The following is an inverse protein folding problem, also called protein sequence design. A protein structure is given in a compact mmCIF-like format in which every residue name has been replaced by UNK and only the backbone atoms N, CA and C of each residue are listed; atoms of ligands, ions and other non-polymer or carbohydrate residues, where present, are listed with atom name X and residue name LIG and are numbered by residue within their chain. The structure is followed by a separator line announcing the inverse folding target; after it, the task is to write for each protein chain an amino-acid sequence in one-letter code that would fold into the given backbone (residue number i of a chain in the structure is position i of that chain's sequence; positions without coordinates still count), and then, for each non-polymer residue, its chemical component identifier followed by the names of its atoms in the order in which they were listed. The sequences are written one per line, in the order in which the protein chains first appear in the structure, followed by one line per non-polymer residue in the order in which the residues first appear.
data_IF_567170676999
#
_entry.id   IF_567170676999
#
_cell.length_a   1.000
_cell.length_b   1.000
_cell.length_c   1.000
_cell.angle_alpha   90.00
_cell.angle_beta   90.00
_cell.angle_gamma   90.00
#
_symmetry.space_group_name_H-M   'P 1'
#
loop_
_entity.id
_entity.type
_entity.pdbx_description
1 polymer ?
#
# COMPACT_ATOMS: atom_id res chain seq x y z
N UNK A 1 -55.97 -34.50 14.92
CA UNK A 1 -56.19 -32.99 14.59
C UNK A 1 -54.79 -32.77 15.20
N UNK A 2 -53.57 -32.76 13.63
CA UNK A 2 -52.33 -32.90 13.63
C UNK A 2 -51.69 -31.26 13.61
N UNK A 3 -51.44 -30.18 14.70
CA UNK A 3 -51.01 -28.89 14.84
C UNK A 3 -49.27 -29.21 13.90
N UNK A 4 -49.78 -28.24 12.48
CA UNK A 4 -48.92 -27.98 11.89
C UNK A 4 -47.57 -26.89 12.42
N UNK A 5 -46.25 -27.72 12.40
CA UNK A 5 -45.41 -26.73 13.04
C UNK A 5 -44.80 -26.00 11.68
N UNK A 6 -45.24 -24.89 11.76
CA UNK A 6 -44.57 -24.09 11.13
C UNK A 6 -43.16 -24.16 10.37
N UNK A 7 -42.21 -24.89 9.91
CA UNK A 7 -41.18 -24.63 9.29
C UNK A 7 -40.55 -23.09 8.92
N UNK A 8 -39.45 -23.37 10.34
CA UNK A 8 -38.49 -21.27 10.22
C UNK A 8 -37.95 -21.32 8.71
N UNK A 9 -38.67 -21.07 7.54
CA UNK A 9 -37.90 -20.71 6.46
C UNK A 9 -36.86 -19.74 6.77
N UNK A 10 -35.72 -19.87 7.10
CA UNK A 10 -34.37 -18.45 7.33
C UNK A 10 -34.58 -17.90 6.17
N UNK A 11 -35.38 -16.60 5.75
CA UNK A 11 -35.13 -15.48 4.83
C UNK A 11 -33.74 -15.10 4.87
N UNK A 12 -32.77 -14.81 4.05
CA UNK A 12 -31.32 -13.74 4.10
C UNK A 12 -32.06 -12.59 3.81
N UNK A 13 -32.14 -11.85 4.62
CA UNK A 13 -32.51 -10.18 5.34
C UNK A 13 -31.56 -9.94 4.89
N UNK A 14 -31.39 -8.52 4.21
CA UNK A 14 -30.27 -7.44 4.26
C UNK A 14 -31.06 -6.14 5.17
N UNK A 15 -30.27 -6.55 6.00
CA UNK A 15 -30.73 -4.81 7.23
C UNK A 15 -29.78 -3.81 6.98
N UNK A 16 -30.46 -2.71 6.16
CA UNK A 16 -29.44 -1.68 5.65
C UNK A 16 -29.56 -0.43 7.15
N UNK A 17 -29.10 0.04 8.02
CA UNK A 17 -29.09 0.95 8.96
C UNK A 17 -29.44 2.42 8.19
N UNK A 18 -30.48 2.90 8.93
CA UNK A 18 -30.40 4.85 8.60
C UNK A 18 -29.49 5.43 8.21
N UNK A 19 -29.48 6.08 7.22
CA UNK A 19 -27.89 6.88 7.09
C UNK A 19 -27.10 6.30 6.62
N UNK A 20 -27.03 4.80 6.21
CA UNK A 20 -26.45 3.96 5.17
C UNK A 20 -26.22 4.90 3.79
N UNK A 21 -24.86 5.06 3.70
CA UNK A 21 -24.73 6.08 2.01
C UNK A 21 -23.84 4.73 1.42
N UNK A 22 -24.19 3.84 0.43
CA UNK A 22 -23.78 2.78 -0.71
C UNK A 22 -23.57 3.34 -1.92
N UNK A 23 -22.78 3.37 -2.27
CA UNK A 23 -22.53 4.20 -3.95
C UNK A 23 -21.15 3.66 -4.78
N UNK A 24 -21.63 3.84 -6.03
CA UNK A 24 -20.69 2.27 -6.93
C UNK A 24 -19.88 3.30 -7.89
N UNK A 25 -18.92 3.61 -8.14
CA UNK A 25 -17.84 4.38 -8.44
C UNK A 25 -17.79 3.72 -9.79
N UNK A 26 -16.85 4.39 -11.00
CA UNK A 26 -16.97 4.11 -11.98
C UNK A 26 -16.12 2.91 -12.90
N UNK A 27 -15.63 2.61 -11.77
CA UNK A 27 -14.48 1.27 -11.24
C UNK A 27 -15.61 0.02 -11.16
N UNK A 28 -16.76 0.36 -10.73
CA UNK A 28 -17.35 -0.98 -10.11
C UNK A 28 -17.06 -0.96 -8.68
N UNK A 29 -16.53 -0.26 -7.77
CA UNK A 29 -15.98 -0.30 -6.75
C UNK A 29 -16.77 0.26 -5.91
N UNK A 30 -17.50 -0.55 -5.03
CA UNK A 30 -18.05 0.36 -3.50
C UNK A 30 -17.61 1.15 -2.48
N UNK A 31 -18.32 2.12 -2.25
CA UNK A 31 -17.99 2.87 -1.48
C UNK A 31 -19.14 2.72 0.06
N UNK A 32 -18.77 2.48 1.01
CA UNK A 32 -19.98 2.48 1.69
C UNK A 32 -19.44 3.29 3.39
N UNK A 33 -20.35 4.24 3.43
CA UNK A 33 -20.64 5.01 4.64
C UNK A 33 -21.87 4.59 5.50
N UNK A 34 -21.43 4.67 6.64
CA UNK A 34 -22.22 4.03 8.11
C UNK A 34 -22.10 4.58 8.95
N UNK A 35 -23.12 5.21 9.82
CA UNK A 35 -23.07 6.23 11.06
C UNK A 35 -22.76 4.96 12.25
N UNK A 36 -22.91 3.52 12.26
CA UNK A 36 -22.50 2.70 13.34
C UNK A 36 -21.65 1.91 12.68
N UNK A 37 -21.51 0.86 13.64
CA UNK A 37 -20.48 -0.05 13.11
C UNK A 37 -20.82 -1.07 11.76
N UNK A 38 -19.77 -1.13 11.44
CA UNK A 38 -19.65 -1.98 10.19
C UNK A 38 -19.02 -2.86 10.52
N UNK A 39 -19.74 -4.45 9.83
CA UNK A 39 -19.35 -5.69 9.47
C UNK A 39 -19.09 -6.30 7.98
N UNK A 40 -17.78 -6.66 7.72
CA UNK A 40 -17.41 -6.79 6.69
C UNK A 40 -17.26 -8.55 6.61
N UNK A 41 -18.63 -9.27 5.86
CA UNK A 41 -18.70 -10.58 6.19
C UNK A 41 -18.04 -11.44 4.57
N UNK A 42 -17.62 -10.62 3.83
CA UNK A 42 -17.78 -11.62 2.11
C UNK A 42 -16.52 -10.34 1.52
N UNK A 43 -15.84 -10.96 1.12
CA UNK A 43 -14.69 -10.23 0.77
C UNK A 43 -15.08 -9.68 -0.49
N UNK A 44 -14.68 -8.43 -0.69
CA UNK A 44 -14.57 -7.58 -2.00
C UNK A 44 -13.36 -6.81 -2.08
N UNK A 45 -13.63 -5.55 -3.07
CA UNK A 45 -13.26 -4.11 -3.56
C UNK A 45 -13.59 -3.51 -3.51
N UNK A 46 -13.00 -2.50 -2.47
CA UNK A 46 -13.77 -1.07 -1.92
C UNK A 46 -13.52 0.06 -2.21
N UNK A 47 -13.74 1.15 -2.80
CA UNK A 47 -12.72 2.38 -2.68
C UNK A 47 -12.78 3.01 -1.42
N UNK A 48 -13.74 3.25 -1.05
CA UNK A 48 -14.14 3.80 0.73
C UNK A 48 -14.47 2.79 1.40
N UNK A 49 -14.13 2.56 2.71
CA UNK A 49 -15.26 1.97 3.75
C UNK A 49 -15.18 2.82 5.04
N UNK A 50 -16.67 3.92 5.58
CA UNK A 50 -15.81 4.77 6.32
C UNK A 50 -17.40 4.92 7.41
N UNK A 51 -16.93 4.31 9.04
CA UNK A 51 -17.76 4.82 9.73
C UNK A 51 -17.87 5.71 10.73
N UNK A 52 -18.53 6.49 10.30
CA UNK A 52 -18.33 7.68 11.25
C UNK A 52 -18.44 8.10 12.36
N UNK A 53 -19.07 7.26 13.49
CA UNK A 53 -19.07 7.01 14.60
C UNK A 53 -19.22 5.55 15.46
N UNK A 54 -19.14 4.72 14.59
CA UNK A 54 -19.22 3.42 15.06
C UNK A 54 -16.82 2.33 14.22
N UNK A 55 -17.22 1.41 14.89
CA UNK A 55 -16.08 0.56 14.34
C UNK A 55 -16.33 -0.16 13.44
N UNK A 56 -15.10 -0.44 12.13
CA UNK A 56 -15.12 -1.73 11.39
C UNK A 56 -14.73 -3.09 11.64
N UNK A 57 -14.96 -3.76 12.00
CA UNK A 57 -15.15 -5.24 12.03
C UNK A 57 -14.93 -5.97 10.59
N UNK A 58 -13.30 -6.29 10.04
CA UNK A 58 -13.74 -7.41 9.18
C UNK A 58 -13.53 -9.22 10.11
N UNK A 59 -14.53 -9.63 8.74
CA UNK A 59 -14.44 -11.37 9.99
C UNK A 59 -13.16 -11.96 9.69
N UNK A 60 -12.98 -13.16 10.48
CA UNK A 60 -12.34 -15.02 9.87
C UNK A 60 -12.56 -14.92 7.80
N UNK A 61 -11.25 -15.28 7.80
CA UNK A 61 -11.46 -15.80 5.78
C UNK A 61 -12.30 -14.57 5.18
N UNK A 62 -12.32 -13.44 5.38
CA UNK A 62 -12.56 -12.44 4.51
C UNK A 62 -11.33 -11.72 3.79
N UNK A 63 -11.47 -11.20 2.90
CA UNK A 63 -10.37 -10.62 2.47
C UNK A 63 -10.99 -9.17 1.60
N UNK A 64 -10.66 -8.52 2.00
CA UNK A 64 -11.19 -7.05 1.96
C UNK A 64 -9.88 -6.20 1.45
N UNK A 65 -10.27 -5.60 0.08
CA UNK A 65 -9.26 -5.06 -0.81
C UNK A 65 -10.19 -3.05 -0.50
N UNK A 66 -9.38 -2.03 0.35
CA UNK A 66 -9.61 -0.73 -0.19
C UNK A 66 -8.90 0.41 -0.27
N UNK A 67 -9.00 1.02 -1.21
CA UNK A 67 -8.23 2.76 -1.04
C UNK A 67 -8.19 3.17 0.30
N UNK A 68 -9.46 3.57 0.84
CA UNK A 68 -9.46 4.06 2.56
C UNK A 68 -10.08 3.52 2.77
N UNK A 69 -9.67 3.33 4.32
CA UNK A 69 -10.84 2.79 5.89
C UNK A 69 -10.73 4.07 6.66
N UNK A 70 -11.74 4.48 7.17
CA UNK A 70 -12.08 5.22 8.39
C UNK A 70 -12.86 4.76 8.87
N UNK A 71 -12.18 4.49 10.44
CA UNK A 71 -13.26 4.49 11.78
C UNK A 71 -13.17 5.45 12.69
N UNK A 72 -14.70 5.81 13.30
CA UNK A 72 -14.54 6.84 13.89
C UNK A 72 -14.17 6.77 15.91
N UNK A 73 -14.03 4.90 15.65
CA UNK A 73 -13.89 4.68 17.05
C UNK A 73 -12.48 3.12 16.39
N UNK A 74 -12.93 1.90 16.46
CA UNK A 74 -11.97 1.12 15.84
C UNK A 74 -11.99 0.49 14.45
N UNK A 75 -10.60 0.01 14.45
CA UNK A 75 -10.94 -0.69 13.20
C UNK A 75 -10.62 -2.77 13.82
N UNK A 76 -11.29 -3.52 13.81
CA UNK A 76 -11.20 -4.80 13.86
C UNK A 76 -10.51 -5.87 12.75
N UNK A 77 -9.37 -6.38 12.73
CA UNK A 77 -9.08 -7.10 11.75
C UNK A 77 -8.75 -8.54 11.96
N UNK A 78 -9.30 -9.50 11.65
CA UNK A 78 -9.63 -10.87 11.67
C UNK A 78 -9.09 -11.63 10.54
N UNK A 79 -9.75 -11.28 9.13
CA UNK A 79 -9.23 -11.96 7.99
C UNK A 79 -8.26 -11.02 7.79
N UNK A 80 -8.02 -11.02 6.01
CA UNK A 80 -6.96 -10.34 5.11
C UNK A 80 -7.50 -8.71 5.60
N UNK A 81 -6.54 -7.58 5.39
CA UNK A 81 -6.94 -6.39 4.92
C UNK A 81 -5.66 -5.92 4.37
N UNK A 82 -6.09 -5.43 2.86
CA UNK A 82 -4.99 -4.57 2.07
C UNK A 82 -5.72 -3.34 1.45
N UNK A 83 -5.30 -1.90 2.40
CA UNK A 83 -5.73 -0.94 2.54
C UNK A 83 -4.51 0.67 2.45
N UNK A 84 -4.67 1.66 1.51
CA UNK A 84 -3.81 2.29 1.20
C UNK A 84 -3.82 3.68 2.51
N UNK A 85 -4.85 3.46 2.86
CA UNK A 85 -5.11 4.78 3.82
C UNK A 85 -6.05 3.61 5.05
N UNK A 86 -5.28 3.81 6.13
CA UNK A 86 -6.64 3.55 7.12
C UNK A 86 -6.60 4.54 8.14
N UNK A 87 -7.37 5.23 8.79
CA UNK A 87 -7.74 6.00 9.83
C UNK A 87 -8.34 5.57 10.63
N UNK A 88 -8.14 5.21 12.22
CA UNK A 88 -9.03 4.89 13.26
C UNK A 88 -8.04 5.36 14.62
N UNK A 89 -8.81 5.55 15.72
CA UNK A 89 -8.63 5.64 16.95
C UNK A 89 -7.49 4.33 17.47
N UNK A 90 -7.79 2.93 17.13
CA UNK A 90 -7.39 1.71 17.75
C UNK A 90 -7.49 1.37 16.54
N UNK A 91 -6.57 0.36 16.35
CA UNK A 91 -6.31 -0.79 15.43
C UNK A 91 -6.08 -2.18 15.91
N UNK A 92 -6.85 -3.54 15.86
CA UNK A 92 -6.71 -4.01 16.23
C UNK A 92 -6.15 -5.39 15.29
N UNK A 93 -5.62 -6.16 15.20
CA UNK A 93 -4.97 -7.60 14.31
C UNK A 93 -5.06 -8.80 15.52
N UNK A 94 -6.44 -9.52 15.19
CA UNK A 94 -6.39 -10.75 15.86
C UNK A 94 -5.25 -12.03 15.08
N UNK A 95 -5.61 -13.08 16.33
CA UNK A 95 -5.48 -14.45 15.38
C UNK A 95 -5.19 -14.61 14.41
N UNK A 96 -3.91 -14.73 13.35
CA UNK A 96 -3.95 -15.07 12.37
C UNK A 96 -4.14 -14.36 11.32
N UNK A 97 -5.03 -12.93 11.57
CA UNK A 97 -5.13 -11.63 10.35
C UNK A 97 -3.73 -11.37 9.97
N UNK A 98 -3.80 -10.81 8.87
CA UNK A 98 -3.23 -10.30 8.26
C UNK A 98 -3.31 -8.75 7.39
N UNK A 99 -2.79 -7.72 7.56
CA UNK A 99 -3.05 -6.51 7.20
C UNK A 99 -1.88 -6.11 6.40
N UNK A 100 -2.05 -5.32 5.72
CA UNK A 100 -0.92 -4.40 4.21
C UNK A 100 -2.10 -3.15 4.35
N UNK A 101 -1.26 -2.20 5.47
CA UNK A 101 -2.32 -1.17 5.53
C UNK A 101 -1.28 0.12 5.92
N UNK A 102 -1.05 1.06 4.89
CA UNK A 102 -0.31 2.60 5.31
C UNK A 102 -1.42 3.23 6.65
N UNK A 103 -0.38 3.06 8.06
CA UNK A 103 -1.01 3.83 9.10
C UNK A 103 -1.04 5.27 8.76
N UNK A 104 -2.48 5.64 8.64
CA UNK A 104 -2.18 7.29 9.19
C UNK A 104 -3.25 7.57 10.34
N UNK A 105 -2.82 8.48 10.94
CA UNK A 105 -3.07 8.91 12.67
C UNK A 105 -3.81 7.87 13.25
N UNK A 106 -3.43 6.76 13.97
CA UNK A 106 -3.61 5.72 14.28
C UNK A 106 -3.24 5.94 15.83
N UNK A 107 -3.69 6.23 16.84
CA UNK A 107 -3.52 6.16 18.51
C UNK A 107 -2.60 4.76 18.94
N UNK A 108 -3.95 3.83 19.10
CA UNK A 108 -3.71 2.41 19.59
C UNK A 108 -3.56 1.44 18.13
N UNK A 109 -2.27 0.72 18.51
CA UNK A 109 -2.27 -0.48 17.68
C UNK A 109 -2.19 -1.65 18.56
N UNK A 110 -2.85 -2.56 18.14
CA UNK A 110 -2.98 -4.10 19.12
C UNK A 110 -2.82 -5.08 18.36
N UNK A 111 -1.76 -5.87 18.12
CA UNK A 111 -1.28 -6.99 17.44
C UNK A 111 -1.19 -8.26 18.57
N UNK A 112 -1.96 -9.29 17.90
CA UNK A 112 -2.10 -10.40 18.41
C UNK A 112 -0.83 -11.59 18.26
N UNK A 113 -0.29 -12.27 18.32
CA UNK A 113 1.37 -12.63 18.16
C UNK A 113 1.36 -13.61 16.96
N UNK A 114 0.58 -14.17 16.29
CA UNK A 114 0.30 -14.39 14.81
C UNK A 114 0.10 -13.76 14.05
N UNK A 115 -0.50 -12.09 14.35
CA UNK A 115 -0.75 -10.98 13.82
C UNK A 115 0.40 -10.70 12.58
N UNK A 116 -0.12 -10.26 11.34
CA UNK A 116 1.50 -9.69 10.12
C UNK A 116 0.87 -8.29 10.21
N UNK A 117 1.33 -7.18 10.62
CA UNK A 117 1.06 -6.30 9.86
C UNK A 117 2.11 -5.60 9.13
N UNK A 118 1.65 -5.02 7.65
CA UNK A 118 2.87 -4.75 6.69
C UNK A 118 2.56 -3.63 6.16
N UNK A 119 3.61 -2.10 6.90
CA UNK A 119 3.58 -1.03 6.66
C UNK A 119 4.04 -0.29 5.09
N UNK A 120 3.52 -0.04 4.59
CA UNK A 120 4.37 1.13 3.59
C UNK A 120 4.18 2.51 4.55
N UNK A 121 5.93 3.15 4.38
CA UNK A 121 6.32 4.39 4.88
C UNK A 121 6.76 5.03 3.99
N UNK A 122 6.15 6.40 3.97
CA UNK A 122 6.69 7.50 3.19
C UNK A 122 7.99 8.13 3.45
N UNK A 123 8.84 7.73 4.63
CA UNK A 123 10.19 7.82 4.75
C UNK A 123 10.81 7.22 6.13
N UNK A 124 12.17 7.01 6.08
CA UNK A 124 12.57 6.31 6.94
C UNK A 124 12.21 6.75 8.47
N UNK A 125 12.19 8.03 8.69
CA UNK A 125 11.94 8.80 9.76
C UNK A 125 10.34 8.52 10.57
N UNK A 126 9.66 8.31 9.52
CA UNK A 126 7.95 7.85 9.74
C UNK A 126 8.07 6.31 10.36
N UNK A 127 8.92 5.73 9.65
CA UNK A 127 9.06 4.14 10.22
C UNK A 127 9.94 4.10 11.77
N UNK A 128 10.83 5.22 12.36
CA UNK A 128 11.27 5.27 13.35
C UNK A 128 10.24 5.88 14.48
N UNK A 129 9.48 7.03 13.98
CA UNK A 129 8.37 7.86 14.58
C UNK A 129 7.25 6.84 14.85
N UNK A 130 6.96 6.11 14.14
CA UNK A 130 5.75 4.48 14.51
C UNK A 130 6.08 3.63 14.99
N UNK A 131 7.48 3.32 14.96
CA UNK A 131 8.34 2.21 16.13
C UNK A 131 8.48 2.79 16.98
N UNK A 132 8.85 3.83 17.40
CA UNK A 132 8.72 4.68 18.96
C UNK A 132 7.65 4.81 19.37
N UNK A 133 6.94 5.02 18.38
CA UNK A 133 5.03 5.58 19.50
C UNK A 133 4.52 3.98 19.87
N UNK A 134 4.88 3.18 18.95
CA UNK A 134 4.16 1.59 19.62
C UNK A 134 4.88 0.93 19.78
N UNK A 135 6.38 1.55 20.32
CA UNK A 135 7.59 0.64 20.64
C UNK A 135 6.96 -0.09 22.24
N UNK A 136 6.10 0.41 23.02
CA UNK A 136 5.55 -0.61 24.15
C UNK A 136 4.67 -2.08 23.48
N UNK A 137 3.80 -1.70 22.73
CA UNK A 137 3.06 -3.15 22.18
C UNK A 137 3.47 -3.81 21.22
N UNK A 138 4.75 -3.06 20.61
CA UNK A 138 6.46 -3.74 20.03
C UNK A 138 6.92 -4.85 20.81
N UNK A 139 7.42 -4.41 21.70
CA UNK A 139 8.33 -5.26 23.15
C UNK A 139 7.28 -6.33 23.61
N UNK A 140 5.58 -6.16 23.62
CA UNK A 140 5.16 -7.41 24.25
C UNK A 140 5.00 -8.68 23.00
N UNK A 141 5.55 -8.26 21.95
CA UNK A 141 5.40 -9.09 20.75
C UNK A 141 6.56 -10.33 20.61
N UNK A 142 6.29 -12.07 21.07
CA UNK A 142 7.42 -12.98 20.85
C UNK A 142 8.36 -12.38 19.47
N UNK A 143 9.56 -12.02 19.65
CA UNK A 143 10.55 -11.62 18.79
C UNK A 143 10.97 -10.17 18.65
N UNK A 144 10.60 -9.30 19.92
CA UNK A 144 10.82 -7.89 19.83
C UNK A 144 12.37 -7.44 19.30
N UNK A 145 12.68 -6.83 18.13
CA UNK A 145 13.85 -6.03 17.95
C UNK A 145 14.25 -5.24 19.28
N UNK A 146 15.24 -5.47 19.92
CA UNK A 146 15.62 -4.70 21.12
C UNK A 146 16.04 -3.54 20.67
N UNK A 147 15.76 -2.15 20.80
CA UNK A 147 15.84 -1.00 20.22
C UNK A 147 17.17 0.00 21.00
N UNK A 148 17.69 -1.33 22.01
CA UNK A 148 19.10 0.05 22.90
C UNK A 148 20.24 -0.35 22.16
N UNK A 149 20.68 -1.02 20.76
CA UNK A 149 21.54 -0.18 20.43
C UNK A 149 21.37 0.20 19.17
N UNK A 150 21.88 1.19 19.32
CA UNK A 150 22.81 1.95 17.82
C UNK A 150 23.32 1.35 16.84
N UNK A 151 22.85 1.89 15.82
CA UNK A 151 23.26 1.43 14.54
C UNK A 151 24.83 0.34 14.51
N UNK A 152 24.87 -0.68 14.60
CA UNK A 152 25.81 -1.45 13.93
C UNK A 152 25.55 -1.84 12.32
N UNK A 153 26.82 -0.76 11.65
CA UNK A 153 27.13 -1.01 10.71
C UNK A 153 27.24 -2.44 10.10
N UNK A 154 26.30 -2.87 9.09
CA UNK A 154 26.51 -4.00 8.85
C UNK A 154 27.66 -4.08 7.93
N UNK A 155 28.77 -4.82 8.70
CA UNK A 155 29.97 -5.00 8.26
C UNK A 155 29.78 -6.53 7.64
N UNK A 156 29.92 -6.46 6.50
CA UNK A 156 30.29 -7.64 5.08
C UNK A 156 30.81 -8.71 6.07
N UNK A 157 30.82 -9.20 6.33
CA UNK A 157 31.92 -10.26 6.89
C UNK A 157 30.92 -11.40 7.49
N UNK A 158 30.85 -12.79 6.73
CA UNK A 158 30.69 -13.98 7.84
C UNK A 158 28.98 -14.52 8.31
N UNK A 159 28.40 -14.68 6.84
CA UNK A 159 27.23 -15.93 6.90
C UNK A 159 27.89 -16.98 6.51
N UNK A 160 27.43 -17.83 7.61
CA UNK A 160 28.31 -19.62 7.79
C UNK A 160 26.57 -20.28 6.63
N UNK A 161 26.57 -20.46 5.78
CA UNK A 161 25.76 -21.06 5.17
C UNK A 161 25.54 -22.83 5.64
N UNK A 162 24.15 -22.46 6.18
CA UNK A 162 23.57 -23.53 6.49
C UNK A 162 22.41 -23.54 5.10
N UNK A 163 22.72 -25.25 4.30
CA UNK A 163 22.09 -25.35 3.34
C UNK A 163 20.69 -26.32 3.84
N UNK A 164 19.53 -25.45 3.41
CA UNK A 164 18.38 -26.44 2.97
C UNK A 164 17.98 -25.97 1.93
N UNK A 165 18.14 -26.35 0.46
CA UNK A 165 17.66 -26.71 -0.14
C UNK A 165 16.00 -26.11 -0.47
N UNK A 166 15.47 -25.45 -1.15
CA UNK A 166 13.97 -25.32 -1.77
C UNK A 166 14.07 -24.79 -3.10
N UNK A 167 12.87 -25.80 -3.98
CA UNK A 167 13.45 -25.80 -5.49
C UNK A 167 12.73 -24.53 -6.08
N UNK A 168 14.19 -23.76 -6.78
CA UNK A 168 13.74 -22.31 -7.31
C UNK A 168 12.73 -21.90 -8.35
N UNK A 169 11.84 -21.18 -7.96
CA UNK A 169 10.86 -20.87 -8.65
C UNK A 169 11.94 -19.37 -9.48
N UNK A 170 12.96 -19.56 -10.13
CA UNK A 170 13.78 -18.87 -10.97
C UNK A 170 12.83 -18.38 -12.25
N UNK A 171 12.26 -17.04 -12.40
CA UNK A 171 12.58 -16.18 -13.83
C UNK A 171 11.63 -15.31 -14.10
N UNK A 172 10.97 -15.05 -12.76
CA UNK A 172 10.31 -13.68 -12.67
C UNK A 172 10.69 -12.39 -12.23
N UNK A 173 11.84 -13.05 -11.35
CA UNK A 173 12.42 -12.10 -10.01
C UNK A 173 13.10 -10.86 -10.84
N UNK A 174 13.98 -11.38 -12.16
CA UNK A 174 15.37 -10.74 -12.53
C UNK A 174 14.57 -9.72 -13.43
N UNK A 175 13.62 -9.64 -14.26
CA UNK A 175 12.74 -8.91 -15.40
C UNK A 175 12.54 -7.29 -14.26
N UNK A 176 11.47 -8.00 -13.20
CA UNK A 176 11.39 -6.50 -12.33
C UNK A 176 12.37 -5.91 -11.53
N UNK A 177 13.46 -6.70 -11.27
CA UNK A 177 14.56 -5.55 -10.61
C UNK A 177 15.39 -5.19 -11.65
N UNK A 178 15.12 -5.18 -12.76
CA UNK A 178 16.11 -4.57 -14.05
C UNK A 178 15.01 -3.53 -14.79
N UNK A 179 13.91 -3.59 -14.65
CA UNK A 179 12.88 -2.37 -14.56
C UNK A 179 13.49 -1.27 -13.82
N UNK A 180 13.21 -1.65 -12.71
CA UNK A 180 13.65 -0.61 -11.40
C UNK A 180 14.83 0.22 -11.27
N UNK A 181 15.66 -0.65 -11.90
CA UNK A 181 17.00 -0.03 -12.23
C UNK A 181 17.14 1.07 -13.40
N UNK A 182 16.63 0.05 -14.42
CA UNK A 182 16.56 1.24 -15.81
C UNK A 182 15.51 2.70 -15.53
N UNK A 183 14.14 2.22 -14.43
CA UNK A 183 13.06 3.53 -13.77
C UNK A 183 14.48 4.54 -13.28
N UNK A 184 15.33 4.01 -11.79
CA UNK A 184 16.18 4.80 -11.40
C UNK A 184 16.86 5.88 -12.19
N UNK A 185 18.20 5.15 -12.98
CA UNK A 185 18.77 5.28 -14.00
C UNK A 185 18.20 6.37 -14.97
N UNK A 186 17.02 6.30 -15.41
CA UNK A 186 16.69 7.50 -16.06
C UNK A 186 16.00 8.39 -15.03
N UNK A 187 15.83 8.48 -14.06
CA UNK A 187 15.55 9.65 -12.96
C UNK A 187 16.62 10.92 -12.72
N UNK A 188 17.99 9.44 -12.35
CA UNK A 188 19.18 10.16 -11.88
C UNK A 188 19.51 11.13 -13.52
N UNK A 189 19.21 10.98 -14.27
CA UNK A 189 19.54 11.45 -15.37
C UNK A 189 18.99 12.43 -16.33
N UNK A 190 18.00 12.47 -16.15
CA UNK A 190 16.53 13.67 -15.85
C UNK A 190 16.73 14.86 -14.76
N UNK A 191 16.90 14.27 -13.65
CA UNK A 191 16.57 15.40 -12.42
C UNK A 191 18.43 16.64 -12.77
N UNK A 192 19.33 15.48 -13.28
CA UNK A 192 20.76 16.52 -13.91
C UNK A 192 20.14 17.63 -15.28
N UNK A 193 19.13 16.80 -15.61
CA UNK A 193 19.26 17.76 -17.14
C UNK A 193 17.89 19.08 -16.73
N UNK A 194 16.79 18.39 -15.80
CA UNK A 194 16.03 19.85 -15.24
C UNK A 194 17.16 21.03 -14.32
N UNK A 195 18.07 20.33 -13.63
CA UNK A 195 19.16 21.98 -13.03
C UNK A 195 20.10 22.52 -14.42
N UNK A 196 19.58 21.72 -15.46
CA UNK A 196 21.05 22.82 -16.79
C UNK A 196 20.51 24.36 -17.31
N UNK A 197 21.26 25.45 -17.34
CA UNK A 197 20.59 26.70 -17.38
C UNK A 197 20.44 27.09 -18.84
N UNK A 198 20.70 25.85 -20.08
CA UNK A 198 20.64 26.52 -21.45
C UNK A 198 19.66 25.18 -21.93
N UNK A 199 18.28 25.27 -20.62
CA UNK A 199 17.47 24.12 -21.67
C UNK A 199 16.16 25.61 -21.80
N UNK A 200 15.70 25.13 -22.72
CA UNK A 200 14.32 26.08 -23.24
C UNK A 200 13.18 25.73 -22.22
N UNK A 201 12.48 26.87 -21.35
CA UNK A 201 11.58 26.79 -20.25
C UNK A 201 10.36 25.19 -20.34
N UNK A 202 10.08 25.31 -21.98
CA UNK A 202 9.07 24.53 -22.57
C UNK A 202 9.37 22.88 -22.79
N UNK A 203 11.02 22.92 -23.03
CA UNK A 203 11.58 21.79 -22.41
C UNK A 203 11.73 21.35 -21.16
N UNK A 204 12.18 22.39 -20.61
CA UNK A 204 12.44 22.16 -19.02
C UNK A 204 10.63 21.95 -18.19
N UNK A 205 10.09 21.78 -18.83
CA UNK A 205 8.45 21.87 -18.31
C UNK A 205 8.54 20.71 -18.98
N UNK A 206 8.40 19.88 -19.90
CA UNK A 206 8.09 18.63 -20.51
C UNK A 206 9.22 17.66 -19.38
N UNK A 207 10.48 18.04 -19.26
CA UNK A 207 11.39 17.06 -18.41
C UNK A 207 10.49 16.77 -16.87
N UNK A 208 10.47 18.18 -16.18
CA UNK A 208 9.97 18.37 -14.92
C UNK A 208 9.03 17.11 -14.90
N UNK A 209 7.39 17.25 -15.81
CA UNK A 209 6.50 16.51 -15.58
C UNK A 209 7.19 14.57 -15.74
N UNK A 210 7.95 14.32 -16.97
CA UNK A 210 8.56 13.25 -16.66
C UNK A 210 9.09 12.47 -15.30
N UNK A 211 9.95 13.75 -14.50
CA UNK A 211 10.05 13.19 -13.61
C UNK A 211 9.44 13.19 -12.54
N UNK A 212 8.52 14.46 -12.61
CA UNK A 212 7.14 13.96 -11.76
C UNK A 212 6.93 13.01 -11.53
N UNK A 213 6.12 11.81 -12.78
CA UNK A 213 5.83 11.03 -13.11
C UNK A 213 6.79 9.73 -13.04
N UNK A 214 8.05 10.12 -13.02
CA UNK A 214 8.98 8.91 -12.34
C UNK A 214 8.99 9.18 -10.64
N UNK A 215 8.79 9.89 -9.85
CA UNK A 215 8.80 9.98 -8.52
C UNK A 215 7.29 9.49 -7.68
N UNK A 216 6.39 9.68 -8.41
CA UNK A 216 5.20 8.95 -8.11
C UNK A 216 5.09 7.43 -8.64
N UNK A 217 6.34 6.90 -9.32
CA UNK A 217 6.12 5.55 -9.69
C UNK A 217 4.64 5.17 -10.51
N UNK A 218 4.45 6.44 -11.41
CA UNK A 218 3.27 6.70 -11.94
C UNK A 218 3.44 6.48 -13.45
N UNK A 219 3.63 5.00 -13.65
CA UNK A 219 3.24 4.14 -15.25
C UNK A 219 2.83 4.66 -15.89
N UNK A 220 1.81 5.00 -15.93
CA UNK A 220 0.85 5.29 -16.47
C UNK A 220 0.35 6.19 -17.30
N UNK A 221 0.95 7.58 -16.31
CA UNK A 221 1.35 8.92 -17.04
C UNK A 221 2.28 9.19 -17.20
N UNK A 222 3.13 8.31 -16.78
CA UNK A 222 4.51 8.52 -17.95
C UNK A 222 4.58 8.14 -19.11
N UNK A 223 3.74 6.94 -19.87
CA UNK A 223 3.80 6.08 -20.98
C UNK A 223 3.05 7.25 -21.96
N UNK A 224 2.02 8.20 -21.82
CA UNK A 224 1.33 9.04 -22.22
C UNK A 224 2.18 10.09 -22.53
N UNK A 225 3.59 10.58 -21.53
CA UNK A 225 4.15 11.94 -21.89
C UNK A 225 5.32 11.95 -22.23
N UNK A 226 6.34 10.37 -21.88
CA UNK A 226 7.69 10.65 -21.99
C UNK A 226 8.28 10.50 -23.24
N UNK A 227 7.74 10.67 -24.10
CA UNK A 227 7.89 10.24 -25.73
C UNK A 227 8.40 11.52 -26.11
N UNK A 228 7.17 12.29 -26.16
CA UNK A 228 6.77 13.94 -26.66
C UNK A 228 7.74 14.59 -26.05
N UNK A 229 7.66 14.55 -24.56
CA UNK A 229 8.90 15.76 -23.49
C UNK A 229 9.51 15.50 -23.99
N UNK A 230 10.69 14.36 -24.22
CA UNK A 230 11.81 14.05 -24.75
C UNK A 230 12.23 14.26 -25.87
N UNK A 231 11.37 14.16 -26.52
CA UNK A 231 11.87 14.37 -28.38
C UNK A 231 12.64 14.98 -28.89
N UNK A 232 12.53 16.40 -28.49
CA UNK A 232 13.93 17.24 -28.58
C UNK A 232 14.90 17.48 -27.49
N UNK A 233 14.48 17.07 -26.43
CA UNK A 233 15.70 17.08 -25.38
C UNK A 233 16.84 15.98 -25.71
N UNK A 234 16.61 15.03 -26.07
CA UNK A 234 17.79 14.28 -26.23
C UNK A 234 18.68 14.14 -27.11
N UNK A 235 18.03 14.78 -28.39
CA UNK A 235 19.05 15.76 -29.59
C UNK A 235 19.90 16.59 -29.04
N UNK A 236 19.65 17.31 -27.61
CA UNK A 236 20.34 18.60 -27.34
C UNK A 236 21.52 17.83 -26.05
N UNK A 237 21.59 16.41 -25.66
CA UNK A 237 21.60 15.77 -24.35
C UNK A 237 22.04 14.30 -24.30
N UNK A 238 23.45 13.77 -24.00
CA UNK A 238 23.72 12.29 -24.06
C UNK A 238 23.00 12.20 -22.96
N UNK A 239 22.36 12.89 -21.66
CA UNK A 239 21.95 12.27 -20.64
C UNK A 239 20.51 12.30 -20.43
N UNK A 240 19.90 12.64 -21.39
CA UNK A 240 18.98 12.89 -21.64
C UNK A 240 18.36 11.43 -22.94
N UNK A 241 19.30 11.36 -24.04
CA UNK A 241 19.45 10.15 -24.49
C UNK A 241 19.15 8.87 -24.20
N UNK A 242 20.13 8.42 -22.66
CA UNK A 242 20.34 7.77 -22.06
C UNK A 242 19.29 6.89 -21.48
N UNK A 243 18.34 8.55 -20.63
CA UNK A 243 17.53 8.32 -20.15
C UNK A 243 15.99 7.83 -20.81
N UNK A 244 16.13 8.51 -22.20
CA UNK A 244 15.11 7.95 -23.02
C UNK A 244 15.14 6.54 -22.89
N UNK A 245 16.54 5.55 -23.61
CA UNK A 245 16.70 4.34 -23.49
C UNK A 245 16.40 3.65 -22.76
N UNK A 246 16.90 3.85 -21.54
CA UNK A 246 16.09 3.59 -20.00
C UNK A 246 14.46 3.18 -19.78
N UNK A 247 14.36 4.44 -20.26
CA UNK A 247 12.62 4.74 -20.26
C UNK A 247 11.72 3.81 -21.50
N UNK A 248 12.48 3.47 -22.57
CA UNK A 248 11.70 2.55 -23.42
C UNK A 248 12.23 1.15 -23.43
N UNK A 249 13.07 0.58 -22.73
CA UNK A 249 13.04 -0.49 -21.96
C UNK A 249 12.39 -0.99 -20.90
N UNK A 250 11.53 -0.25 -20.70
CA UNK A 250 10.66 -0.53 -19.39
C UNK A 250 9.09 -0.06 -19.61
N UNK A 251 9.05 0.74 -20.90
CA UNK A 251 7.64 1.69 -20.96
C UNK A 251 7.26 1.15 -22.23
N UNK A 252 7.49 -0.14 -22.76
CA UNK A 252 7.44 -0.29 -24.44
C UNK A 252 5.92 -0.60 -25.07
#
# INVERSE_FOLDING_TARGET
MTTAAGDQTNFPTMIIPRGTEIRVNQNGQLSIKTPGNLVIQNSGVYSEIESTNGSIRIEENVTVEAVSIRAGQACFIQGTLTAWKVHAKRISLEDRARAFIMLQESENLELSRTARLVGNFANEKELFFMMGKFSPQLKELPGSVDMSSAPREVTTGEVRPTTMKIPAMQNASSAAANDDEHLRAALALLEREVTRPDLAPADAEGVREVVYGLRERNLQRLNLIWRDALREVRTKSDAARQAYEHLEQVLR
#
